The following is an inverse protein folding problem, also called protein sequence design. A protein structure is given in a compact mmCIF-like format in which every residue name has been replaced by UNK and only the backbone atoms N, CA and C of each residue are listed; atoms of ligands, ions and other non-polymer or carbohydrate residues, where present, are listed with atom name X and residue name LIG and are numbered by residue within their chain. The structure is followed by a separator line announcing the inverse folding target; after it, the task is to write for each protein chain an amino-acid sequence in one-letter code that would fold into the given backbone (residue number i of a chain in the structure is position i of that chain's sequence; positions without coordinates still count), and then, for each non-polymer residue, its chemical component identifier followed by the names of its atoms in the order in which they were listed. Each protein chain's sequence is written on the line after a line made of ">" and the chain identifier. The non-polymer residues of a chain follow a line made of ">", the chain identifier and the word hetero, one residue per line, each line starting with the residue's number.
data_IF_728263026248
#
_entry.id   IF_728263026248
#
_cell.length_a   1.000
_cell.length_b   1.000
_cell.length_c   1.000
_cell.angle_alpha   90.00
_cell.angle_beta   90.00
_cell.angle_gamma   90.00
#
_symmetry.space_group_name_H-M   'P 1'
#
loop_
_entity.id
_entity.type
_entity.pdbx_description
1 polymer ?
#
# COMPACT_ATOMS: atom_id res chain seq x y z
N UNK A 1 -3.05 28.41 6.78
CA UNK A 1 -1.65 27.91 6.56
C UNK A 1 -0.95 28.55 5.06
N UNK A 2 0.07 29.46 5.61
CA UNK A 2 0.97 30.28 4.25
C UNK A 2 0.95 29.67 3.05
N UNK A 3 0.52 30.18 2.49
CA UNK A 3 0.45 30.11 0.19
C UNK A 3 2.12 29.70 0.33
N UNK A 4 2.45 29.64 0.54
CA UNK A 4 4.61 29.23 0.77
C UNK A 4 4.51 27.53 1.27
N UNK A 5 3.97 27.53 2.22
CA UNK A 5 4.45 26.56 2.88
C UNK A 5 3.27 24.97 2.19
N UNK A 6 2.15 25.41 1.49
CA UNK A 6 1.32 24.49 0.60
C UNK A 6 2.19 24.15 -0.62
N UNK A 7 2.77 24.60 -1.27
CA UNK A 7 3.49 25.13 -2.52
C UNK A 7 5.09 24.48 -2.14
N UNK A 8 5.18 24.09 -0.76
CA UNK A 8 6.65 23.65 -0.53
C UNK A 8 6.26 21.64 -0.22
N UNK A 9 5.33 21.56 0.64
CA UNK A 9 4.59 20.50 0.55
C UNK A 9 4.20 19.47 -0.90
N UNK A 10 3.86 20.31 -1.76
CA UNK A 10 3.45 19.78 -2.67
C UNK A 10 4.37 19.45 -3.90
N UNK A 11 5.38 20.41 -3.48
CA UNK A 11 7.07 20.07 -4.40
C UNK A 11 7.77 18.95 -3.69
N UNK A 12 7.54 18.69 -2.36
CA UNK A 12 7.77 17.40 -1.69
C UNK A 12 7.02 16.12 -2.31
N UNK A 13 6.20 16.31 -2.40
CA UNK A 13 5.18 15.34 -2.68
C UNK A 13 5.56 14.88 -4.19
N UNK A 14 5.28 15.85 -4.83
CA UNK A 14 5.97 15.53 -5.92
C UNK A 14 7.51 15.10 -5.64
N UNK A 15 8.32 15.30 -5.71
CA UNK A 15 9.77 15.44 -5.80
C UNK A 15 9.74 13.81 -5.08
N UNK A 16 9.19 13.09 -3.60
CA UNK A 16 9.25 11.97 -3.72
C UNK A 16 8.71 11.07 -4.62
N UNK A 17 7.45 11.28 -4.88
CA UNK A 17 7.13 10.80 -6.00
C UNK A 17 7.83 10.45 -7.46
N UNK A 18 8.50 11.46 -7.92
CA UNK A 18 9.14 11.16 -8.77
C UNK A 18 10.25 10.18 -8.69
N UNK A 19 11.36 10.45 -7.52
CA UNK A 19 12.16 9.62 -7.58
C UNK A 19 12.15 8.14 -6.88
N UNK A 20 11.06 7.89 -5.84
CA UNK A 20 10.68 6.41 -5.89
C UNK A 20 10.68 6.16 -6.81
N UNK A 21 9.43 6.26 -7.92
CA UNK A 21 8.74 5.15 -8.80
C UNK A 21 9.72 5.04 -9.66
N UNK A 22 11.13 6.53 -10.23
CA UNK A 22 11.81 6.21 -10.87
C UNK A 22 12.74 4.82 -10.54
N UNK A 23 12.69 4.36 -9.36
CA UNK A 23 13.49 3.09 -9.03
C UNK A 23 12.77 1.92 -10.11
N UNK A 24 11.44 1.86 -9.57
CA UNK A 24 10.95 0.55 -10.76
C UNK A 24 10.87 1.19 -12.04
N UNK A 25 10.67 2.18 -12.68
CA UNK A 25 10.28 1.90 -13.92
C UNK A 25 11.59 2.31 -14.29
N UNK A 26 12.89 2.60 -13.58
CA UNK A 26 13.73 1.95 -14.51
C UNK A 26 14.31 0.91 -14.97
N UNK A 27 14.19 -0.02 -13.93
CA UNK A 27 14.11 -0.96 -13.61
C UNK A 27 13.36 -1.94 -15.03
N UNK A 28 12.30 -1.92 -14.88
CA UNK A 28 11.12 -2.12 -15.58
C UNK A 28 11.54 -1.71 -17.40
N UNK A 29 12.01 -0.79 -17.26
CA UNK A 29 12.65 -0.28 -18.99
C UNK A 29 13.75 -0.95 -19.35
N UNK A 30 15.06 -1.45 -18.79
CA UNK A 30 16.22 -1.56 -19.19
C UNK A 30 16.21 -2.82 -18.61
N UNK A 31 15.64 -3.95 -17.98
CA UNK A 31 15.68 -4.80 -17.32
C UNK A 31 14.43 -6.02 -18.07
N UNK A 32 15.14 -7.72 -18.31
CA UNK A 32 14.26 -8.61 -18.57
C UNK A 32 14.26 -9.41 -16.99
N UNK A 33 12.49 -10.20 -17.21
CA UNK A 33 12.71 -10.75 -15.80
C UNK A 33 13.15 -12.13 -15.82
N UNK A 34 14.14 -12.39 -14.65
CA UNK A 34 14.66 -13.40 -14.26
C UNK A 34 13.39 -14.79 -14.56
N UNK A 35 13.82 -15.82 -15.03
CA UNK A 35 13.62 -16.96 -14.76
C UNK A 35 12.79 -16.72 -13.30
N UNK A 36 11.42 -17.60 -12.92
CA UNK A 36 11.15 -17.47 -11.42
C UNK A 36 10.41 -19.19 -11.44
N UNK A 37 10.95 -19.62 -10.48
CA UNK A 37 10.63 -20.82 -10.41
C UNK A 37 10.13 -21.36 -8.49
N UNK A 38 8.83 -20.41 -8.35
CA UNK A 38 8.25 -20.45 -7.09
C UNK A 38 7.44 -22.18 -7.19
N UNK A 39 7.22 -22.44 -6.49
CA UNK A 39 6.61 -24.07 -6.05
C UNK A 39 5.50 -23.94 -5.99
N UNK A 40 4.24 -23.88 -6.32
CA UNK A 40 3.12 -24.13 -6.28
C UNK A 40 2.46 -24.19 -4.68
N UNK A 41 2.78 -24.96 -4.11
CA UNK A 41 2.15 -25.28 -2.35
C UNK A 41 2.62 -24.03 -1.82
N UNK A 42 3.95 -23.51 -2.19
CA UNK A 42 3.90 -21.91 -1.33
C UNK A 42 3.32 -20.67 -1.78
N UNK A 43 2.23 -20.87 -2.63
CA UNK A 43 1.20 -19.68 -3.15
C UNK A 43 0.19 -19.27 -2.00
N UNK A 44 -0.28 -20.61 -1.57
CA UNK A 44 -1.24 -20.79 -0.34
C UNK A 44 -0.39 -19.68 1.20
N UNK A 45 0.50 -20.29 1.50
CA UNK A 45 1.24 -19.97 2.62
C UNK A 45 1.75 -18.56 2.65
N UNK A 46 2.05 -18.43 1.44
CA UNK A 46 2.51 -16.76 0.89
C UNK A 46 1.51 -15.90 1.33
N UNK A 47 0.58 -16.11 0.50
CA UNK A 47 -0.77 -15.46 0.69
C UNK A 47 -1.57 -15.21 1.37
N UNK A 48 -1.35 -16.52 3.16
CA UNK A 48 -1.90 -15.88 4.20
C UNK A 48 -0.70 -15.34 5.13
N UNK A 49 0.33 -15.26 4.61
CA UNK A 49 1.33 -14.40 5.08
C UNK A 49 1.44 -12.79 5.36
N UNK A 50 0.91 -12.86 3.32
CA UNK A 50 0.71 -11.14 3.20
C UNK A 50 -0.65 -10.35 3.32
N UNK A 51 -1.89 -11.03 3.57
CA UNK A 51 -3.16 -10.67 4.34
C UNK A 51 -2.60 -10.82 5.65
N UNK A 52 -1.88 -11.39 6.51
CA UNK A 52 -1.96 -11.07 7.90
C UNK A 52 -0.82 -10.40 7.63
N UNK A 53 0.26 -10.06 7.25
CA UNK A 53 0.83 -8.30 7.15
C UNK A 53 0.28 -7.49 6.77
N UNK A 54 -1.04 -7.62 5.53
CA UNK A 54 -1.56 -6.28 5.74
C UNK A 54 -2.58 -6.02 6.81
N UNK A 55 -2.98 -6.91 7.67
CA UNK A 55 -3.74 -6.57 8.48
C UNK A 55 -3.56 -5.93 9.84
N UNK A 56 -1.83 -6.48 10.07
CA UNK A 56 -1.52 -6.15 11.32
C UNK A 56 -0.60 -4.39 10.74
N UNK A 57 -0.51 -4.46 9.53
CA UNK A 57 0.49 -2.93 8.84
C UNK A 57 -1.12 -1.70 9.62
N UNK A 58 -2.45 -2.26 9.02
CA UNK A 58 -3.79 -1.14 9.22
C UNK A 58 -4.17 -0.94 10.86
N UNK A 59 -3.37 -2.44 11.56
CA UNK A 59 -3.77 -2.01 12.78
C UNK A 59 -2.84 -1.32 13.37
N UNK A 60 -1.44 -1.74 13.21
CA UNK A 60 -0.30 -0.08 13.56
C UNK A 60 -0.53 1.22 13.24
N UNK A 61 -1.11 1.56 11.71
CA UNK A 61 -1.82 2.92 11.43
C UNK A 61 -2.78 3.30 12.29
N UNK A 62 -3.66 2.21 12.28
CA UNK A 62 -4.87 2.75 13.83
C UNK A 62 -4.69 3.10 15.06
N UNK A 63 -3.77 2.03 15.14
CA UNK A 63 -3.52 2.20 17.08
C UNK A 63 -2.79 3.94 16.97
N UNK A 64 -1.86 3.90 16.37
CA UNK A 64 -0.75 5.09 16.11
C UNK A 64 -1.61 6.54 15.69
N UNK A 65 -2.46 6.28 14.83
CA UNK A 65 -3.21 7.20 14.50
C UNK A 65 -5.10 7.60 15.55
N UNK A 66 -4.80 6.69 16.27
CA UNK A 66 -6.21 6.86 17.02
C UNK A 66 -6.59 8.35 17.42
N UNK A 67 -5.73 9.00 17.82
CA UNK A 67 -6.58 10.12 18.46
C UNK A 67 -7.30 11.07 17.58
N UNK A 68 -6.62 11.19 15.78
CA UNK A 68 -7.67 11.20 15.04
C UNK A 68 -8.68 11.05 14.68
N UNK A 69 -9.12 9.47 14.76
CA UNK A 69 -10.27 8.95 14.07
C UNK A 69 -11.35 8.49 15.02
N UNK A 70 -10.90 8.99 16.17
CA UNK A 70 -12.20 9.00 17.61
C UNK A 70 -12.95 9.93 17.53
N UNK A 71 -12.42 11.28 16.80
CA UNK A 71 -13.34 12.19 15.91
C UNK A 71 -14.05 12.43 15.42
N UNK A 72 -13.85 11.08 14.22
CA UNK A 72 -14.58 11.38 13.14
C UNK A 72 -15.88 9.96 13.41
N UNK A 73 -17.04 10.24 12.85
CA UNK A 73 -18.36 9.56 13.66
C UNK A 73 -18.58 8.25 12.77
N UNK A 74 -18.71 7.27 13.29
CA UNK A 74 -17.78 5.58 12.91
C UNK A 74 -17.85 5.14 11.55
N UNK A 75 -19.25 5.14 10.95
CA UNK A 75 -19.20 5.75 9.50
C UNK A 75 -18.45 5.97 8.62
N UNK A 76 -18.15 7.03 8.70
CA UNK A 76 -17.21 7.97 7.84
C UNK A 76 -15.92 7.70 8.12
N UNK A 77 -15.16 7.49 9.57
CA UNK A 77 -14.16 6.66 9.55
C UNK A 77 -13.58 5.36 9.25
N UNK A 78 -14.83 4.73 9.07
CA UNK A 78 -14.34 3.49 8.39
C UNK A 78 -13.88 3.34 6.46
N UNK A 79 -15.21 4.25 6.14
CA UNK A 79 -14.83 4.80 4.80
C UNK A 79 -13.44 5.79 4.38
N UNK A 80 -13.67 6.13 5.15
CA UNK A 80 -12.01 6.94 5.11
C UNK A 80 -10.51 6.53 5.17
N UNK A 81 -10.93 5.74 6.25
CA UNK A 81 -9.47 4.55 6.83
C UNK A 81 -9.48 3.50 5.36
N UNK A 82 -10.71 2.90 5.19
CA UNK A 82 -10.06 2.16 3.63
C UNK A 82 -10.03 2.48 2.30
N UNK A 83 -10.45 4.37 2.18
CA UNK A 83 -9.84 4.88 0.83
C UNK A 83 -8.70 5.06 1.28
N UNK A 84 -8.37 5.65 2.56
CA UNK A 84 -6.50 5.43 3.06
C UNK A 84 -5.36 4.44 2.34
N UNK A 85 -6.26 3.36 3.01
CA UNK A 85 -5.50 2.14 2.62
C UNK A 85 -5.51 1.52 1.10
N UNK A 86 -6.60 1.65 0.31
CA UNK A 86 -6.39 1.84 -0.94
C UNK A 86 -5.38 2.67 -1.79
N UNK A 87 -5.49 3.72 -1.27
CA UNK A 87 -4.40 4.59 -1.61
C UNK A 87 -3.13 4.19 -1.08
N UNK A 88 -3.10 4.11 -0.19
CA UNK A 88 -1.49 3.90 0.26
C UNK A 88 -1.29 2.06 -0.64
N UNK A 89 -1.59 1.36 -1.01
CA UNK A 89 -1.80 0.37 -1.93
C UNK A 89 -1.72 0.52 -3.20
N UNK A 90 -1.97 1.33 -3.27
CA UNK A 90 -2.41 1.58 -5.02
C UNK A 90 -3.62 1.22 -6.13
N UNK A 91 -4.11 1.23 -5.08
CA UNK A 91 -5.70 -0.11 -5.34
C UNK A 91 -6.74 1.11 -6.18
N UNK A 92 -6.50 2.57 -5.48
CA UNK A 92 -7.69 3.35 -5.68
C UNK A 92 -8.20 3.89 -6.85
N UNK A 93 -6.49 4.24 -7.51
CA UNK A 93 -7.11 4.89 -8.69
C UNK A 93 -6.13 3.94 -9.97
N UNK A 94 -4.56 3.95 -9.02
CA UNK A 94 -3.45 3.98 -10.04
C UNK A 94 -3.48 2.20 -10.67
N UNK A 95 -3.48 1.31 -10.04
CA UNK A 95 -3.94 -0.05 -10.53
C UNK A 95 -4.60 0.03 -11.83
N UNK A 96 -6.29 0.47 -11.17
CA UNK A 96 -7.75 0.27 -12.58
C UNK A 96 -6.76 1.24 -13.75
N UNK A 97 -6.14 2.28 -13.47
CA UNK A 97 -5.85 3.22 -15.07
C UNK A 97 -4.77 2.57 -15.35
N UNK A 98 -3.69 1.83 -14.84
CA UNK A 98 -2.66 1.19 -15.55
C UNK A 98 -2.87 0.03 -15.81
N UNK A 99 -4.03 -0.71 -15.26
CA UNK A 99 -4.82 -2.08 -16.28
C UNK A 99 -5.43 -1.63 -17.35
N UNK A 100 -5.51 -0.20 -17.52
CA UNK A 100 -6.90 -0.31 -18.43
C UNK A 100 -5.88 0.64 -19.51
N UNK A 101 -4.79 1.66 -19.54
CA UNK A 101 -3.62 1.91 -20.33
C UNK A 101 -2.85 0.64 -20.96
N UNK A 102 -2.48 -0.37 -20.34
CA UNK A 102 -2.21 -1.85 -20.97
C UNK A 102 -2.93 -2.34 -21.80
N UNK A 103 -4.38 -2.09 -21.82
CA UNK A 103 -5.04 -2.65 -21.82
C UNK A 103 -6.26 -3.63 -21.87
N UNK A 104 -6.31 -3.59 -20.51
CA UNK A 104 -7.22 -3.91 -19.82
C UNK A 104 -8.65 -3.67 -20.42
N UNK A 105 -10.01 -4.45 -20.71
CA UNK A 105 -11.00 -3.65 -20.69
C UNK A 105 -11.38 -3.36 -19.30
N UNK A 106 -12.25 -1.86 -19.38
CA UNK A 106 -12.51 -1.10 -17.94
C UNK A 106 -13.58 -1.79 -17.53
N UNK A 107 -14.48 -2.05 -17.60
CA UNK A 107 -15.34 -3.44 -17.31
C UNK A 107 -14.90 -4.06 -16.41
N UNK A 108 -14.06 -5.23 -17.78
CA UNK A 108 -13.32 -5.98 -16.74
C UNK A 108 -12.47 -5.58 -15.56
N UNK A 109 -11.99 -4.50 -15.90
CA UNK A 109 -10.90 -4.18 -14.72
C UNK A 109 -11.82 -3.47 -13.60
N UNK A 110 -12.95 -2.91 -13.42
CA UNK A 110 -13.82 -2.54 -12.25
C UNK A 110 -14.47 -3.87 -11.89
N UNK A 111 -14.99 -5.04 -12.14
CA UNK A 111 -15.24 -5.54 -11.35
C UNK A 111 -14.08 -7.07 -11.07
N UNK A 112 -13.10 -6.90 -11.23
CA UNK A 112 -11.79 -7.59 -10.95
C UNK A 112 -11.59 -7.19 -9.56
N UNK A 113 -11.50 -5.76 -9.44
CA UNK A 113 -11.28 -5.11 -8.63
C UNK A 113 -11.95 -5.25 -7.14
N UNK A 114 -13.46 -5.60 -7.49
CA UNK A 114 -14.51 -6.16 -6.23
C UNK A 114 -13.89 -6.62 -4.72
N UNK A 115 -13.35 -7.62 -5.03
CA UNK A 115 -13.02 -8.65 -3.73
C UNK A 115 -11.94 -7.50 -3.00
N UNK A 116 -11.34 -7.15 -3.99
CA UNK A 116 -9.98 -6.17 -3.11
C UNK A 116 -10.40 -5.20 -2.37
N UNK A 117 -11.39 -4.27 -3.35
CA UNK A 117 -12.11 -3.29 -2.54
C UNK A 117 -12.82 -3.80 -1.18
N UNK A 118 -13.50 -4.94 -1.24
CA UNK A 118 -14.22 -5.58 0.13
C UNK A 118 -13.53 -5.97 0.66
N UNK A 119 -12.01 -6.09 0.36
CA UNK A 119 -10.51 -6.72 1.32
C UNK A 119 -10.48 -5.44 2.27
N UNK A 120 -10.59 -4.35 1.85
CA UNK A 120 -9.52 -2.87 2.39
C UNK A 120 -10.80 -2.35 3.41
N UNK A 121 -12.07 -3.10 2.86
CA UNK A 121 -13.50 -2.32 3.53
C UNK A 121 -13.35 -2.97 4.97
N UNK A 122 -13.37 -4.71 4.71
CA UNK A 122 -13.62 -5.40 5.47
C UNK A 122 -12.38 -5.53 6.89
N UNK A 123 -11.04 -4.66 6.18
CA UNK A 123 -10.00 -4.70 7.35
C UNK A 123 -10.63 -2.95 8.12
N UNK A 124 -10.72 -2.27 7.19
CA UNK A 124 -11.38 -1.48 8.13
C UNK A 124 -12.57 -1.39 9.05
N UNK A 125 -13.35 -2.03 8.72
CA UNK A 125 -14.68 -2.02 9.28
C UNK A 125 -14.29 -2.87 10.45
N UNK A 126 -13.68 -4.09 10.79
CA UNK A 126 -13.31 -4.39 11.71
C UNK A 126 -12.10 -3.97 12.31
N UNK A 127 -11.18 -2.86 12.22
CA UNK A 127 -10.21 -2.31 12.85
C UNK A 127 -11.06 -1.38 13.41
N UNK A 128 -11.86 -0.70 13.01
CA UNK A 128 -12.19 0.43 13.64
C UNK A 128 -13.38 0.30 14.40
N UNK A 129 -14.02 -0.40 14.36
CA UNK A 129 -15.21 -0.99 15.31
C UNK A 129 -14.92 -1.95 16.60
N UNK A 130 -13.49 -2.54 16.41
CA UNK A 130 -13.13 -3.30 17.37
C UNK A 130 -12.14 -2.81 18.57
N UNK A 131 -11.70 -2.28 18.12
CA UNK A 131 -11.15 -0.91 18.88
C UNK A 131 -11.23 -0.24 19.99
N UNK A 132 -12.44 0.24 19.23
CA UNK A 132 -13.27 0.76 20.44
C UNK A 132 -13.63 0.11 21.89
N UNK A 133 -13.49 -1.24 21.52
CA UNK A 133 -13.83 -2.07 22.83
C UNK A 133 -12.84 -2.67 24.05
N UNK A 134 -11.57 -2.88 23.12
CA UNK A 134 -10.70 -3.94 23.45
C UNK A 134 -9.88 -3.02 24.62
N UNK A 135 -9.67 -2.01 24.54
CA UNK A 135 -8.91 -1.21 25.50
C UNK A 135 -8.22 -1.42 26.58
N UNK A 136 -9.68 -1.91 27.04
CA UNK A 136 -9.99 -2.59 28.38
C UNK A 136 -8.31 -3.31 29.49
N UNK A 137 -8.36 -4.45 28.33
CA UNK A 137 -6.95 -5.32 29.23
C UNK A 137 -5.51 -5.33 28.89
N UNK A 138 -5.29 -4.49 29.92
CA UNK A 138 -3.79 -4.03 29.47
C UNK A 138 -2.76 -5.19 29.09
N UNK A 139 -2.94 -6.15 30.38
CA UNK A 139 -2.02 -7.04 30.12
C UNK A 139 -2.23 -7.92 29.10
N UNK A 140 -2.67 -8.27 28.32
CA UNK A 140 -3.15 -8.99 27.05
C UNK A 140 -3.68 -8.46 25.43
N UNK A 141 -2.82 -7.23 25.67
CA UNK A 141 -3.32 -5.97 24.31
C UNK A 141 -2.32 -6.89 23.14
N UNK A 142 -1.02 -7.31 23.27
CA UNK A 142 -0.47 -7.89 21.94
C UNK A 142 -0.87 -9.36 21.53
N UNK A 143 -1.61 -9.84 22.65
CA UNK A 143 -2.28 -11.45 22.25
C UNK A 143 -4.08 -10.55 21.54
N UNK A 144 -3.85 -9.95 22.14
CA UNK A 144 -5.74 -9.86 21.16
C UNK A 144 -5.35 -9.38 20.63
N UNK A 145 -4.86 -8.42 19.68
CA UNK A 145 -3.95 -7.97 18.50
C UNK A 145 -3.80 -9.10 17.96
N UNK A 146 -3.05 -10.13 17.95
CA UNK A 146 -2.86 -10.92 17.39
C UNK A 146 -3.43 -12.19 17.00
N UNK A 147 -4.56 -12.35 18.17
CA UNK A 147 -5.63 -13.07 17.72
C UNK A 147 -6.37 -12.59 16.63
N UNK A 148 -6.71 -10.90 16.44
CA UNK A 148 -7.73 -10.22 15.88
C UNK A 148 -6.84 -10.31 14.92
N UNK A 149 -5.90 -10.23 14.73
CA UNK A 149 -5.48 -10.30 13.21
C UNK A 149 -5.24 -11.65 12.38
N UNK A 150 -5.40 -12.79 13.10
CA UNK A 150 -5.36 -14.02 12.93
C UNK A 150 -6.94 -14.11 11.99
N UNK A 151 -7.76 -14.27 13.06
CA UNK A 151 -9.30 -13.98 12.98
C UNK A 151 -9.92 -13.27 11.73
N UNK A 152 -9.13 -12.02 11.61
CA UNK A 152 -9.58 -11.17 10.17
C UNK A 152 -8.77 -12.08 9.34
N UNK A 153 -7.54 -12.11 8.93
CA UNK A 153 -7.28 -13.00 8.23
C UNK A 153 -8.18 -14.12 7.48
N UNK A 154 -8.56 -15.15 8.60
CA UNK A 154 -9.17 -15.99 8.07
C UNK A 154 -10.48 -15.80 7.21
N UNK A 155 -11.02 -14.64 8.03
CA UNK A 155 -12.73 -13.95 7.38
C UNK A 155 -11.85 -13.72 6.08
N UNK A 156 -10.76 -12.55 6.11
CA UNK A 156 -10.66 -12.49 4.77
C UNK A 156 -10.53 -13.40 3.73
N UNK A 157 -9.88 -14.43 3.83
CA UNK A 157 -9.75 -15.57 2.84
C UNK A 157 -10.98 -16.36 2.40
N UNK A 158 -12.02 -16.21 3.35
CA UNK A 158 -13.60 -17.03 3.26
C UNK A 158 -13.79 -15.74 2.23
N UNK A 159 -14.31 -14.68 2.75
CA UNK A 159 -14.92 -13.43 2.15
C UNK A 159 -13.79 -13.31 0.30
N UNK A 160 -12.68 -13.11 0.22
CA UNK A 160 -12.04 -13.24 -0.83
C UNK A 160 -12.58 -14.60 -2.30
N UNK A 161 -12.64 -15.83 -1.32
CA UNK A 161 -12.85 -17.17 -2.05
C UNK A 161 -14.47 -17.44 -2.85
N UNK A 162 -15.47 -16.79 -1.25
CA UNK A 162 -16.37 -16.61 -2.07
C UNK A 162 -16.76 -15.26 -3.04
N UNK A 163 -16.56 -14.31 -3.04
CA UNK A 163 -16.46 -12.98 -3.75
C UNK A 163 -15.75 -13.62 -5.27
N UNK A 164 -14.45 -14.38 -5.27
CA UNK A 164 -14.04 -14.89 -6.58
C UNK A 164 -15.01 -15.42 -7.01
N UNK A 165 -16.11 -16.77 -6.02
CA UNK A 165 -16.49 -17.27 -6.94
C UNK A 165 -17.95 -17.31 -7.46
N UNK A 166 -18.65 -15.67 -6.74
CA UNK A 166 -19.55 -14.79 -7.15
C UNK A 166 -18.95 -14.51 -8.69
N UNK A 167 -17.94 -13.59 -8.72
CA UNK A 167 -17.65 -12.77 -9.96
C UNK A 167 -16.96 -13.51 -11.07
N UNK A 168 -16.38 -14.92 -11.24
CA UNK A 168 -16.02 -15.75 -11.91
C UNK A 168 -17.08 -15.56 -13.12
N UNK A 169 -17.97 -16.12 -12.91
CA UNK A 169 -19.15 -16.04 -13.80
C UNK A 169 -19.06 -14.87 -14.82
N UNK A 170 -19.27 -13.76 -14.12
CA UNK A 170 -19.31 -12.27 -14.90
C UNK A 170 -18.39 -12.07 -15.08
N UNK A 171 -17.09 -12.02 -14.87
CA UNK A 171 -15.67 -11.68 -15.58
C UNK A 171 -15.26 -13.14 -17.05
N UNK A 172 -16.09 -14.13 -16.96
CA UNK A 172 -16.39 -14.84 -17.96
C UNK A 172 -16.83 -14.19 -19.48
N UNK A 173 -17.78 -13.52 -18.60
CA UNK A 173 -18.93 -13.14 -20.02
C UNK A 173 -18.62 -11.70 -20.73
N UNK A 174 -17.46 -10.72 -20.03
CA UNK A 174 -17.00 -9.69 -19.83
C UNK A 174 -15.50 -9.91 -20.93
N UNK A 175 -15.51 -8.92 -22.13
CA UNK A 175 -14.50 -8.99 -22.70
C UNK A 175 -13.14 -9.39 -21.75
N UNK A 176 -12.45 -10.36 -22.19
CA UNK A 176 -11.18 -10.74 -21.77
C UNK A 176 -10.15 -9.83 -21.78
N UNK A 177 -8.91 -9.00 -21.06
CA UNK A 177 -7.78 -8.83 -21.78
C UNK A 177 -7.29 -9.39 -23.06
N UNK A 178 -6.85 -8.29 -23.62
CA UNK A 178 -6.65 -8.50 -25.01
C UNK A 178 -4.97 -9.13 -24.50
N UNK A 179 -4.58 -9.84 -24.64
CA UNK A 179 -2.70 -10.42 -24.58
C UNK A 179 -1.92 -9.44 -25.23
N UNK A 180 -2.29 -8.18 -25.28
CA UNK A 180 -1.85 -7.34 -26.16
C UNK A 180 -0.32 -6.80 -25.08
N UNK A 181 0.71 -7.61 -25.75
CA UNK A 181 2.21 -7.63 -25.15
C UNK A 181 2.39 -5.85 -25.03
N UNK A 182 2.52 -5.37 -23.89
CA UNK A 182 3.35 -4.51 -24.02
C UNK A 182 4.30 -4.93 -23.52
N UNK A 183 5.59 -4.82 -24.29
CA UNK A 183 7.09 -5.54 -23.73
C UNK A 183 7.42 -4.12 -23.38
N UNK A 184 8.95 -4.24 -22.53
CA UNK A 184 9.31 -2.87 -22.60
C UNK A 184 10.41 -2.90 -23.93
N UNK A 185 10.80 -2.26 -24.15
CA UNK A 185 10.78 -0.65 -23.54
C UNK A 185 9.21 0.45 -23.61
N UNK A 186 8.24 0.69 -22.64
CA UNK A 186 7.49 0.92 -22.34
C UNK A 186 7.58 2.50 -22.99
N UNK A 187 6.13 2.76 -24.18
CA UNK A 187 6.14 4.15 -24.57
C UNK A 187 5.94 5.26 -23.68
N UNK A 188 6.14 6.53 -23.99
CA UNK A 188 5.42 7.82 -22.92
C UNK A 188 4.21 7.61 -22.49
N UNK A 189 2.96 6.80 -22.76
CA UNK A 189 2.03 6.74 -22.91
C UNK A 189 1.58 5.62 -21.26
N UNK A 190 2.47 4.96 -21.57
CA UNK A 190 2.68 4.09 -19.81
C UNK A 190 3.41 5.15 -19.00
N UNK A 191 4.35 5.58 -19.73
CA UNK A 191 5.60 6.34 -18.56
C UNK A 191 4.97 7.30 -18.03
N UNK A 192 3.94 8.31 -18.58
CA UNK A 192 3.55 9.92 -18.11
C UNK A 192 2.37 9.25 -16.69
N UNK A 193 1.61 8.30 -17.38
CA UNK A 193 0.39 7.98 -15.98
C UNK A 193 1.23 7.22 -15.42
N UNK A 194 2.43 6.17 -15.26
CA UNK A 194 2.74 5.82 -14.07
C UNK A 194 3.11 6.96 -13.08
N UNK A 195 4.00 7.58 -13.46
CA UNK A 195 4.11 9.03 -12.35
C UNK A 195 3.29 9.57 -12.15
N UNK A 196 2.08 10.03 -12.82
CA UNK A 196 0.92 10.78 -12.39
C UNK A 196 0.09 9.99 -11.52
N UNK A 197 -0.15 8.62 -11.67
CA UNK A 197 -0.83 7.70 -11.10
C UNK A 197 0.22 7.36 -9.39
N UNK A 198 1.63 7.58 -9.40
CA UNK A 198 1.89 7.35 -8.39
C UNK A 198 2.31 8.13 -7.51
N UNK A 199 1.28 9.90 -7.42
CA UNK A 199 0.99 10.66 -6.30
C UNK A 199 -0.18 9.92 -5.50
N UNK A 200 -0.60 9.06 -5.73
CA UNK A 200 -1.87 8.83 -4.86
C UNK A 200 -1.36 7.92 -3.64
N UNK A 201 0.08 6.52 -4.41
CA UNK A 201 0.46 6.23 -2.96
C UNK A 201 1.21 7.24 -1.97
N UNK A 202 1.56 7.74 -2.67
CA UNK A 202 2.90 8.94 -2.26
C UNK A 202 1.82 10.09 -1.26
N UNK A 203 0.37 10.66 -1.56
CA UNK A 203 0.22 11.66 -0.48
C UNK A 203 -0.91 10.88 0.32
N UNK A 204 -0.89 9.66 0.63
CA UNK A 204 -1.47 8.40 1.38
C UNK A 204 -0.36 8.16 2.17
N UNK A 205 1.00 8.18 1.73
CA UNK A 205 2.13 7.78 2.40
C UNK A 205 2.05 9.23 3.77
N UNK A 206 2.36 10.63 2.62
CA UNK A 206 2.21 11.51 3.64
C UNK A 206 0.96 11.76 4.75
N UNK A 207 -0.22 11.27 4.40
CA UNK A 207 -1.03 11.49 5.32
C UNK A 207 -1.03 10.50 6.49
N UNK A 208 -0.66 9.53 6.44
CA UNK A 208 -0.58 7.96 7.08
C UNK A 208 1.02 8.73 7.79
N UNK A 209 1.96 8.82 7.40
CA UNK A 209 3.22 9.48 8.16
C UNK A 209 2.82 10.76 9.29
N UNK A 210 1.70 11.67 8.52
CA UNK A 210 1.46 12.33 9.71
C UNK A 210 0.99 12.33 10.44
N UNK A 211 -0.29 11.61 10.05
CA UNK A 211 -1.27 11.14 11.76
C UNK A 211 -0.45 9.74 12.64
N UNK A 212 0.73 8.86 12.35
CA UNK A 212 1.27 8.19 13.53
C UNK A 212 2.84 9.07 13.66
N UNK A 213 3.32 10.41 13.01
CA UNK A 213 4.42 10.56 13.22
C UNK A 213 4.73 11.39 14.50
N UNK A 214 3.32 11.87 15.68
CA UNK A 214 3.90 11.99 16.85
C UNK A 214 4.08 10.52 18.03
N UNK A 215 3.83 9.28 17.78
CA UNK A 215 3.82 8.67 18.52
C UNK A 215 5.17 7.61 18.02
N UNK A 216 5.83 8.51 16.84
CA UNK A 216 7.14 7.81 16.26
C UNK A 216 8.20 8.94 16.88
N UNK A 217 7.72 9.49 17.74
CA UNK A 217 8.67 11.28 18.24
C UNK A 217 9.90 10.79 19.13
N UNK A 218 10.13 9.74 19.83
CA UNK A 218 11.36 9.37 20.28
C UNK A 218 12.43 8.65 19.56
N UNK A 219 11.89 8.49 17.94
CA UNK A 219 12.36 8.06 17.00
C UNK A 219 13.53 8.81 16.48
N UNK A 220 14.42 8.94 15.82
CA UNK A 220 15.55 9.97 14.54
C UNK A 220 14.55 9.68 13.81
N UNK A 221 14.96 10.38 12.50
CA UNK A 221 14.13 10.41 10.95
C UNK A 221 14.40 9.60 10.03
N UNK A 222 15.46 8.99 10.37
CA UNK A 222 15.94 7.50 9.28
C UNK A 222 14.81 6.60 9.82
N UNK A 223 15.06 6.08 11.11
CA UNK A 223 14.45 5.08 12.00
C UNK A 223 13.24 5.10 11.45
N UNK A 224 12.09 7.09 11.80
CA UNK A 224 11.18 6.71 10.98
C UNK A 224 10.61 6.40 9.52
N UNK A 225 11.78 6.89 9.20
CA UNK A 225 11.47 6.96 7.45
C UNK A 225 11.84 4.98 7.19
N UNK A 226 12.52 4.28 8.09
CA UNK A 226 12.46 2.60 8.02
C UNK A 226 11.18 1.88 8.77
N UNK A 227 10.80 2.75 9.10
CA UNK A 227 9.12 2.23 10.14
C UNK A 227 8.69 2.59 8.52
N UNK A 228 8.35 3.80 8.33
CA UNK A 228 7.35 3.98 7.58
C UNK A 228 7.52 3.08 5.91
N UNK A 229 8.50 2.90 5.60
CA UNK A 229 8.83 1.98 4.17
C UNK A 229 8.65 0.83 4.75
N UNK A 230 9.00 0.05 6.21
CA UNK A 230 8.36 -1.50 6.27
C UNK A 230 6.60 -1.48 6.45
N UNK A 231 6.15 -0.45 6.64
CA UNK A 231 4.41 -0.50 6.78
C UNK A 231 4.19 -0.81 5.57
N UNK A 232 5.05 0.06 4.36
CA UNK A 232 4.31 0.32 3.33
C UNK A 232 4.91 -1.05 2.46
N UNK A 233 5.64 -1.60 2.61
CA UNK A 233 6.17 -3.13 2.44
C UNK A 233 5.27 -4.20 2.49
N UNK A 234 4.73 -4.09 4.12
CA UNK A 234 3.97 -5.23 4.99
C UNK A 234 2.77 -5.19 4.05
N UNK A 235 2.08 -3.81 3.79
CA UNK A 235 0.75 -3.45 2.90
C UNK A 235 0.45 -3.61 1.57
N UNK A 236 1.93 -3.30 1.26
CA UNK A 236 2.04 -4.05 -0.35
C UNK A 236 2.22 -5.63 -0.62
N UNK A 237 2.13 -6.34 -0.06
CA UNK A 237 2.96 -7.93 0.25
C UNK A 237 4.28 -7.96 -0.22
N UNK A 238 4.97 -6.63 -0.20
CA UNK A 238 6.46 -7.04 -0.71
C UNK A 238 7.63 -7.48 -0.44
N UNK A 239 7.23 -8.42 0.71
CA UNK A 239 7.89 -9.50 0.91
C UNK A 239 8.08 -10.16 -0.38
N UNK A 240 6.78 -10.34 -0.75
CA UNK A 240 6.94 -11.62 -1.79
C UNK A 240 7.95 -11.19 -2.97
N UNK A 241 8.49 -9.88 -3.33
CA UNK A 241 9.86 -9.61 -3.56
C UNK A 241 11.04 -10.85 -2.97
N UNK A 242 11.14 -10.62 -1.99
CA UNK A 242 12.17 -11.51 -1.31
C UNK A 242 11.92 -12.79 -1.75
N UNK A 243 11.22 -13.41 -1.81
CA UNK A 243 10.71 -15.33 -2.28
C UNK A 243 10.95 -15.09 -3.78
N UNK A 244 10.47 -14.45 -4.62
CA UNK A 244 10.89 -14.28 -6.03
C UNK A 244 12.33 -13.92 -5.92
N UNK A 245 12.76 -13.18 -5.39
CA UNK A 245 14.68 -12.99 -4.85
C UNK A 245 15.33 -14.44 -4.37
N UNK A 246 14.76 -15.31 -4.09
CA UNK A 246 15.15 -16.53 -3.54
C UNK A 246 14.97 -17.74 -4.60
N UNK A 247 14.02 -17.36 -5.62
CA UNK A 247 13.06 -18.74 -5.93
C UNK A 247 13.40 -18.53 -7.61
N UNK A 248 13.96 -17.07 -8.21
CA UNK A 248 14.45 -17.25 -9.36
C UNK A 248 15.89 -17.80 -9.70
N UNK A 249 15.97 -17.37 -11.13
CA UNK A 249 17.35 -18.18 -11.73
C UNK A 249 18.64 -17.28 -11.74
N UNK A 250 20.19 -17.40 -12.23
CA UNK A 250 20.93 -16.13 -12.41
C UNK A 250 21.62 -15.85 -10.82
N UNK A 251 21.95 -14.48 -11.72
CA UNK A 251 22.89 -13.60 -10.35
C UNK A 251 22.38 -13.35 -9.42
N UNK A 252 22.57 -13.13 -8.40
CA UNK A 252 22.03 -12.75 -7.09
C UNK A 252 22.05 -11.23 -6.93
N UNK A 253 22.83 -10.77 -7.47
CA UNK A 253 22.52 -8.56 -7.71
C UNK A 253 21.32 -8.60 -8.63
N UNK A 254 21.51 -9.20 -9.98
CA UNK A 254 20.30 -8.87 -10.83
C UNK A 254 18.65 -9.21 -10.23
N UNK A 255 18.96 -10.42 -9.74
CA UNK A 255 17.55 -10.71 -9.09
C UNK A 255 17.06 -10.05 -7.92
N UNK A 256 18.38 -9.16 -7.28
CA UNK A 256 17.65 -8.34 -6.33
C UNK A 256 17.40 -7.57 -6.50
N UNK A 257 17.88 -6.39 -7.81
CA UNK A 257 17.74 -4.87 -8.53
C UNK A 257 16.06 -5.46 -9.08
N UNK A 258 16.34 -6.73 -9.98
CA UNK A 258 14.87 -6.41 -10.65
C UNK A 258 13.33 -7.01 -9.53
N UNK A 259 13.53 -7.71 -8.68
CA UNK A 259 12.41 -8.17 -8.09
C UNK A 259 12.87 -7.73 -6.97
N UNK A 260 13.49 -6.65 -6.57
CA UNK A 260 13.34 -5.89 -4.98
C UNK A 260 13.02 -4.43 -5.77
N UNK A 261 12.48 -4.17 -7.18
CA UNK A 261 12.10 -2.81 -7.56
C UNK A 261 11.09 -1.90 -6.66
N UNK A 262 9.99 -3.16 -6.16
CA UNK A 262 9.30 -2.42 -5.37
C UNK A 262 9.29 -2.31 -3.77
N UNK A 263 10.92 -3.05 -3.49
CA UNK A 263 11.08 -2.62 -2.27
C UNK A 263 12.18 -1.65 -2.21
N UNK A 264 12.88 -1.08 -3.17
CA UNK A 264 13.36 0.08 -3.45
C UNK A 264 12.66 1.08 -3.76
N UNK A 265 11.63 1.10 -4.27
CA UNK A 265 10.77 2.11 -4.48
C UNK A 265 9.78 2.62 -3.16
N UNK A 266 9.33 1.64 -2.19
CA UNK A 266 8.97 1.49 -0.96
C UNK A 266 10.17 2.00 0.12
N UNK A 267 10.66 1.29 -0.14
CA UNK A 267 12.34 1.88 0.81
C UNK A 267 12.21 4.29 0.49
N UNK A 268 12.89 4.07 -0.60
CA UNK A 268 12.72 5.20 -1.00
C UNK A 268 11.54 6.58 -0.36
N UNK A 269 10.20 5.72 -0.87
CA UNK A 269 8.81 6.75 -0.62
C UNK A 269 8.75 6.64 1.11
N UNK A 270 9.39 5.76 1.61
CA UNK A 270 9.44 5.81 3.67
C UNK A 270 10.17 6.73 3.98
N UNK A 271 11.50 6.82 3.16
CA UNK A 271 12.39 7.38 4.19
C UNK A 271 12.31 8.93 3.21
N UNK A 272 12.27 9.74 1.76
CA UNK A 272 11.77 10.45 1.59
C UNK A 272 10.24 11.22 1.93
N UNK A 273 9.46 10.67 2.17
CA UNK A 273 8.75 11.14 3.16
C UNK A 273 8.67 11.51 4.82
N UNK A 274 10.01 10.85 5.61
CA UNK A 274 9.69 10.86 7.26
C UNK A 274 10.78 12.42 6.68
N UNK A 275 11.85 12.48 5.87
CA UNK A 275 12.91 13.69 5.90
C UNK A 275 12.24 14.56 5.20
N UNK A 276 10.97 14.73 4.18
CA UNK A 276 10.40 15.70 4.08
C UNK A 276 9.42 16.05 5.49
N UNK A 277 8.64 15.46 5.64
CA UNK A 277 8.06 16.07 7.06
C UNK A 277 9.16 16.33 7.81
N UNK A 278 9.76 16.10 8.03
CA UNK A 278 10.50 16.83 9.44
C UNK A 278 11.51 17.65 9.33
N UNK A 279 12.03 18.23 8.50
CA UNK A 279 12.45 19.06 7.46
C UNK A 279 11.26 20.35 7.03
N UNK A 280 9.92 20.06 6.81
CA UNK A 280 9.10 20.92 6.46
C UNK A 280 8.41 20.93 8.11
N UNK A 281 8.19 19.94 8.95
CA UNK A 281 8.07 20.48 10.55
C UNK A 281 8.43 21.41 11.13
N UNK A 282 9.93 21.61 10.85
CA UNK A 282 10.95 22.38 11.31
C UNK A 282 10.71 24.07 10.90
N UNK A 283 9.59 24.17 9.59
CA UNK A 283 9.15 24.94 9.04
C UNK A 283 7.47 25.60 8.93
N UNK A 284 7.07 25.00 10.71
CA UNK A 284 5.60 24.64 10.69
C UNK A 284 4.31 23.99 9.70
N UNK A 285 4.78 22.56 9.45
CA UNK A 285 3.70 21.79 8.70
C UNK A 285 2.07 21.74 9.50
N UNK A 286 0.84 22.39 9.06
CA UNK A 286 0.08 22.89 9.71
C UNK A 286 -1.25 22.01 8.67
N UNK A 287 -1.11 20.81 8.80
CA UNK A 287 -2.29 20.19 7.74
C UNK A 287 -3.10 19.47 8.99
N UNK A 288 -2.78 19.06 10.39
CA UNK A 288 -3.98 18.80 11.09
C UNK A 288 -3.68 19.64 12.40
N UNK A 289 -3.77 20.85 12.56
CA UNK A 289 -4.29 21.96 13.60
C UNK A 289 -5.78 22.06 13.30
N UNK A 290 -6.39 21.15 12.38
CA UNK A 290 -7.85 21.48 12.14
C UNK A 290 -8.72 20.89 13.24
N UNK A 291 -8.10 20.53 14.14
CA UNK A 291 -9.13 19.90 15.67
C UNK A 291 -8.05 19.63 17.42
N UNK A 292 -7.25 21.51 17.35
CA UNK A 292 -6.94 21.94 18.17
C UNK A 292 -8.39 22.58 18.99
#
# INVERSE_FOLDING_TARGET
>A
MNKKNIIIIALAIIMTAIISVSAHVLILQYFQPPQLHIPSHFNLIIGLFIRFGMVVAALFIYICSRNYWVKIHPAYRIILFAILLMALTEQLLRDSIMQIIVGTPWKYQIVSSIPLYLTYFIISLTTCLFFEKIIMIRHLRFLVYLIYAIIVTALLIFFMNVAKNMITPILNHLLQPAQSGLHPPYGMHVLIPAYITFLEPTIATFIIFGLINKKLSFFNTLLKGLIMAGIIIVIHAGIYSIIQIIYSEGNIFYRTFYYGQFLWEYLALGLLTAYSFTHLSASKFYLMRFCE
#
